data_IF_174453288060
#
_entry.id   IF_174453288060
#
_cell.length_a   1.000
_cell.length_b   1.000
_cell.length_c   1.000
_cell.angle_alpha   90.00
_cell.angle_beta   90.00
_cell.angle_gamma   90.00
#
_symmetry.space_group_name_H-M   'P 1'
#
loop_
_entity.id
_entity.type
_entity.pdbx_description
1 polymer ?
#
# COMPACT_ATOMS: atom_id res chain seq x y z
N UNK A 1 -16.89 -11.81 -20.05
CA UNK A 1 -16.51 -11.27 -18.43
C UNK A 1 -14.84 -10.99 -18.53
N UNK A 2 -14.21 -11.88 -19.06
CA UNK A 2 -12.69 -11.67 -19.17
C UNK A 2 -12.16 -10.47 -19.13
N UNK A 3 -12.68 -9.13 -19.70
CA UNK A 3 -12.24 -8.02 -19.99
C UNK A 3 -12.21 -6.74 -18.72
N UNK A 4 -13.47 -7.11 -18.06
CA UNK A 4 -13.67 -6.46 -16.97
C UNK A 4 -12.55 -7.04 -15.30
N UNK A 5 -12.46 -8.12 -15.23
CA UNK A 5 -11.28 -8.17 -14.43
C UNK A 5 -10.11 -8.18 -14.55
N UNK A 6 -9.62 -8.28 -16.02
CA UNK A 6 -8.40 -7.43 -16.06
C UNK A 6 -8.10 -6.15 -15.46
N UNK A 7 -9.14 -5.04 -16.21
CA UNK A 7 -9.33 -3.68 -15.70
C UNK A 7 -9.52 -3.34 -14.58
N UNK A 8 -10.43 -4.26 -13.30
CA UNK A 8 -9.83 -4.38 -11.98
C UNK A 8 -8.38 -4.67 -11.49
N UNK A 9 -7.93 -5.40 -12.05
CA UNK A 9 -6.64 -5.90 -11.01
C UNK A 9 -5.74 -4.78 -11.51
N UNK A 10 -6.03 -4.26 -12.87
CA UNK A 10 -4.53 -3.19 -13.73
C UNK A 10 -5.36 -1.79 -12.65
N UNK A 11 -6.51 -1.31 -12.22
CA UNK A 11 -7.06 -0.11 -11.59
C UNK A 11 -6.49 -0.33 -9.87
N UNK A 12 -6.63 -1.78 -9.51
CA UNK A 12 -6.04 -1.93 -8.37
C UNK A 12 -4.70 -1.91 -7.70
N UNK A 13 -3.75 -2.51 -8.37
CA UNK A 13 -2.11 -2.24 -8.54
C UNK A 13 -1.85 -0.64 -9.01
N UNK A 14 -2.16 -0.16 -9.69
CA UNK A 14 -2.04 1.55 -10.17
C UNK A 14 -2.41 2.15 -8.60
N UNK A 15 -3.81 1.64 -8.19
CA UNK A 15 -3.78 2.48 -6.78
C UNK A 15 -3.02 1.83 -5.84
N UNK A 16 -2.49 0.71 -5.66
CA UNK A 16 -1.22 0.17 -4.84
C UNK A 16 -0.10 0.82 -5.06
N UNK A 17 0.44 1.11 -6.68
CA UNK A 17 1.72 1.89 -6.49
C UNK A 17 2.45 2.80 -5.43
N UNK A 18 1.71 3.61 -4.96
CA UNK A 18 2.22 4.51 -4.35
C UNK A 18 2.48 3.54 -2.63
N UNK A 19 1.88 2.95 -2.24
CA UNK A 19 2.28 1.89 -1.54
C UNK A 19 3.53 1.13 -1.43
N UNK A 20 3.66 0.86 -2.44
CA UNK A 20 5.25 -0.14 -2.67
C UNK A 20 6.21 1.17 -3.33
N UNK A 21 5.90 2.21 -3.47
CA UNK A 21 6.84 3.47 -3.77
C UNK A 21 7.42 3.77 -2.23
N UNK A 22 5.93 4.30 -1.30
CA UNK A 22 6.78 4.48 0.25
C UNK A 22 7.61 2.95 1.09
N UNK A 23 7.33 2.21 0.54
CA UNK A 23 7.64 0.91 1.45
C UNK A 23 9.08 1.03 1.04
N UNK A 24 9.50 1.07 -0.61
CA UNK A 24 11.27 1.15 -1.16
C UNK A 24 11.63 2.71 -0.43
N UNK A 25 10.92 3.98 -0.47
CA UNK A 25 11.97 4.34 0.09
C UNK A 25 11.81 4.43 1.59
N UNK A 26 10.74 3.63 2.26
CA UNK A 26 11.32 3.49 4.03
C UNK A 26 12.31 3.00 4.15
N UNK A 27 12.64 1.73 3.34
CA UNK A 27 14.22 0.83 3.31
C UNK A 27 15.36 1.07 2.93
N UNK A 28 14.94 2.21 2.30
CA UNK A 28 16.24 3.72 1.80
C UNK A 28 16.56 4.42 3.17
N UNK A 29 16.10 5.00 2.91
CA UNK A 29 16.00 6.12 4.54
C UNK A 29 15.86 5.39 6.20
N UNK A 30 15.83 4.29 5.96
CA UNK A 30 15.76 3.34 7.14
C UNK A 30 17.04 3.34 7.67
N UNK A 31 18.62 3.40 7.15
CA UNK A 31 19.51 3.53 7.61
C UNK A 31 19.96 4.76 8.21
N UNK A 32 19.65 5.98 7.51
CA UNK A 32 19.67 7.63 8.00
C UNK A 32 18.92 7.79 9.25
N UNK A 33 17.72 7.10 8.93
CA UNK A 33 16.16 8.30 9.84
C UNK A 33 15.32 7.28 10.24
N UNK A 34 15.83 5.69 11.19
CA UNK A 34 14.91 4.96 11.52
C UNK A 34 13.28 5.47 12.09
N UNK A 35 13.25 6.89 12.78
CA UNK A 35 12.10 7.14 13.45
C UNK A 35 11.34 7.61 12.51
N UNK A 36 12.06 8.43 11.03
CA UNK A 36 10.96 8.68 9.90
C UNK A 36 10.62 7.61 8.83
N UNK A 37 11.78 6.14 8.99
CA UNK A 37 11.48 5.38 8.06
C UNK A 37 10.06 4.33 8.84
N UNK A 38 10.22 4.48 10.12
CA UNK A 38 9.06 3.67 10.72
C UNK A 38 7.80 3.93 10.57
N UNK A 39 7.26 5.50 10.56
CA UNK A 39 6.67 6.37 10.22
C UNK A 39 5.95 6.04 8.86
N UNK A 40 6.81 6.53 7.77
CA UNK A 40 6.92 5.74 6.30
C UNK A 40 5.81 4.30 6.46
N UNK A 41 6.34 3.68 7.04
CA UNK A 41 6.09 1.94 6.47
C UNK A 41 5.02 1.73 7.48
N UNK A 42 4.57 2.40 8.78
CA UNK A 42 3.53 2.22 9.09
C UNK A 42 2.40 3.31 8.08
N UNK A 43 2.25 4.15 7.63
CA UNK A 43 1.59 4.70 6.35
C UNK A 43 1.20 4.18 5.34
N UNK A 44 2.49 3.25 4.93
CA UNK A 44 2.07 2.68 3.71
C UNK A 44 1.33 1.41 3.81
N UNK A 45 2.04 0.75 5.17
CA UNK A 45 0.80 -0.46 5.81
C UNK A 45 -0.85 -0.46 6.05
N UNK A 46 -1.20 1.21 6.39
CA UNK A 46 -2.27 1.15 6.92
C UNK A 46 -2.49 1.71 5.31
N UNK A 47 -2.01 1.95 4.55
CA UNK A 47 -2.59 2.68 3.08
C UNK A 47 -3.14 1.64 2.51
N UNK A 48 -2.07 0.29 2.49
CA UNK A 48 -2.27 -1.21 1.89
C UNK A 48 -3.55 -2.00 2.47
N UNK A 49 -3.83 -1.69 3.48
CA UNK A 49 -4.77 -1.99 4.82
C UNK A 49 -5.73 -1.53 4.16
N UNK A 50 -5.99 -0.60 4.10
CA UNK A 50 -7.59 0.19 3.49
C UNK A 50 -7.77 -0.36 1.58
N UNK A 51 -6.58 0.23 1.47
CA UNK A 51 -7.00 -0.23 -0.50
C UNK A 51 -7.35 -1.33 -0.77
N UNK A 52 -6.85 -2.78 0.32
CA UNK A 52 -7.06 -4.03 0.17
C UNK A 52 -8.51 -4.37 0.89
N UNK A 53 -9.51 -3.74 1.20
CA UNK A 53 -10.81 -3.61 1.84
C UNK A 53 -10.87 -4.52 3.37
N UNK A 54 -9.28 -4.33 3.79
CA UNK A 54 -9.76 -5.49 5.29
C UNK A 54 -10.19 -4.49 6.39
N UNK A 55 -10.38 -3.26 5.90
CA UNK A 55 -11.02 -2.43 7.23
C UNK A 55 -12.53 -2.61 7.04
N UNK A 56 -12.60 -3.00 6.26
CA UNK A 56 -14.72 -2.96 5.61
C UNK A 56 -15.01 -4.45 6.48
N UNK A 57 -14.18 -4.76 6.14
CA UNK A 57 -14.61 -6.80 6.38
C UNK A 57 -14.06 -7.05 8.23
N UNK A 58 -13.33 -6.27 8.74
CA UNK A 58 -13.45 -6.35 10.42
C UNK A 58 -14.36 -5.35 10.63
N UNK A 59 -15.20 -4.46 10.31
CA UNK A 59 -16.09 -3.82 10.69
C UNK A 59 -17.92 -4.67 10.70
N UNK A 60 -17.90 -5.43 9.75
CA UNK A 60 -19.34 -6.46 8.96
C UNK A 60 -19.20 -7.76 9.75
#
# INVERSE_FOLDING_TARGET
MEGLLSLIIIIYLLFHSPAILMVIIGLIIRKKKPSTAKKLFIAAGIYFLIGAGICGAMLS
#
